data_IF_547893928906
#
_entry.id   IF_547893928906
#
_cell.length_a   1.000
_cell.length_b   1.000
_cell.length_c   1.000
_cell.angle_alpha   90.00
_cell.angle_beta   90.00
_cell.angle_gamma   90.00
#
_symmetry.space_group_name_H-M   'P 1'
#
loop_
_entity.id
_entity.type
_entity.pdbx_description
1 polymer ?
#
# COMPACT_ATOMS: atom_id res chain seq x y z
N UNK A 1 -4.95 9.04 1.54
CA UNK A 1 -5.75 8.87 0.97
C UNK A 1 -5.98 7.45 0.74
N UNK A 2 -5.06 7.01 -0.10
CA UNK A 2 -4.60 5.30 -0.39
C UNK A 2 -4.82 4.36 0.74
N UNK A 3 -3.85 4.71 1.72
CA UNK A 3 -4.09 4.10 3.15
C UNK A 3 -5.55 3.77 3.41
N UNK A 4 -6.81 4.75 4.00
CA UNK A 4 -7.93 5.19 4.24
C UNK A 4 -9.15 4.25 3.42
N UNK A 5 -8.64 4.64 2.13
CA UNK A 5 -9.31 3.39 1.15
C UNK A 5 -9.04 1.73 1.29
N UNK A 6 -7.68 1.45 1.13
CA UNK A 6 -7.42 0.01 1.34
C UNK A 6 -7.67 -0.74 2.04
N UNK A 7 -7.66 -0.19 3.78
CA UNK A 7 -7.27 -0.69 5.06
C UNK A 7 -8.35 0.36 5.88
N UNK A 8 -8.52 1.62 5.53
CA UNK A 8 -8.96 2.22 6.86
C UNK A 8 -7.76 2.98 7.99
N UNK A 9 -6.87 2.77 7.38
CA UNK A 9 -5.86 3.77 8.12
C UNK A 9 -5.25 2.69 8.98
N UNK A 10 -5.53 0.76 8.67
CA UNK A 10 -4.76 -0.30 9.57
C UNK A 10 -3.67 -0.29 9.33
N UNK A 11 -2.05 -0.62 9.82
CA UNK A 11 -1.01 -1.24 9.62
C UNK A 11 -1.68 -2.72 10.08
N UNK A 12 -2.90 -3.76 11.05
CA UNK A 12 -3.15 -4.93 10.99
C UNK A 12 -4.34 -5.51 10.46
N UNK A 13 -4.74 -4.82 9.47
CA UNK A 13 -5.62 -4.99 8.06
C UNK A 13 -5.17 -6.31 7.20
N UNK A 14 -5.51 -7.24 6.92
CA UNK A 14 -5.27 -8.28 6.20
C UNK A 14 -6.44 -8.99 5.42
N UNK A 15 -6.30 -9.17 4.11
CA UNK A 15 -7.14 -9.87 3.14
C UNK A 15 -6.72 -10.95 2.43
N UNK A 16 -6.45 -11.93 2.90
CA UNK A 16 -5.50 -12.67 1.99
C UNK A 16 -4.21 -12.40 1.66
N UNK A 17 -3.67 -12.28 0.40
CA UNK A 17 -2.29 -12.31 0.78
C UNK A 17 -1.67 -10.70 0.89
N UNK A 18 -2.49 -9.83 1.05
CA UNK A 18 -2.54 -8.19 0.90
C UNK A 18 -2.66 -7.70 2.43
N UNK A 19 -1.63 -7.39 3.17
CA UNK A 19 -1.04 -6.96 4.10
C UNK A 19 -1.19 -5.73 4.74
N UNK A 20 -1.66 -5.17 5.37
CA UNK A 20 -1.34 -3.76 6.49
C UNK A 20 -1.97 -2.62 5.84
N UNK A 21 -1.85 -1.92 6.20
CA UNK A 21 -2.06 0.13 6.10
C UNK A 21 -2.71 -0.15 4.78
N UNK A 22 -1.33 -0.34 3.09
CA UNK A 22 -1.41 -0.34 2.19
C UNK A 22 -2.05 -1.53 1.29
N UNK A 23 -2.00 -2.44 1.78
CA UNK A 23 -2.58 -3.66 1.60
C UNK A 23 -1.94 -4.02 -0.04
N UNK A 24 -0.74 -3.97 0.32
CA UNK A 24 0.48 -4.39 -0.44
C UNK A 24 0.44 -5.59 -0.05
N UNK A 25 0.97 -6.53 -1.32
CA UNK A 25 0.92 -8.35 -1.06
C UNK A 25 2.19 -9.06 -0.47
N UNK A 26 1.88 -9.89 0.23
CA UNK A 26 3.01 -9.90 1.50
C UNK A 26 4.65 -10.15 1.07
N UNK A 27 4.58 -10.83 0.09
CA UNK A 27 6.07 -10.83 -0.23
C UNK A 27 7.02 -9.60 -0.91
N UNK A 28 6.45 -8.53 -0.80
CA UNK A 28 6.52 -7.17 -0.70
C UNK A 28 7.28 -6.52 0.60
N UNK A 29 7.05 -7.26 1.59
CA UNK A 29 7.08 -6.97 3.04
C UNK A 29 8.44 -7.71 3.47
N UNK A 30 8.86 -8.47 3.15
CA UNK A 30 10.21 -9.90 3.18
C UNK A 30 9.73 -10.46 4.58
N UNK A 31 8.96 -10.53 5.48
CA UNK A 31 8.53 -11.48 6.26
C UNK A 31 8.84 -9.92 7.54
N UNK A 32 8.89 -8.64 6.96
CA UNK A 32 8.80 -7.44 8.06
C UNK A 32 7.61 -6.79 7.70
N UNK A 33 5.95 -7.33 9.06
CA UNK A 33 5.15 -6.87 9.04
C UNK A 33 4.99 -5.38 9.46
N UNK A 34 6.13 -5.13 10.61
CA UNK A 34 6.48 -3.45 10.87
C UNK A 34 5.50 -2.23 9.72
N UNK A 35 5.15 -1.32 11.26
CA UNK A 35 5.11 -0.10 10.50
C UNK A 35 5.85 0.49 9.77
N UNK A 36 7.14 0.56 10.42
CA UNK A 36 8.21 1.47 9.61
C UNK A 36 8.50 0.70 8.28
N UNK A 37 8.31 -0.48 7.83
CA UNK A 37 8.63 -1.55 6.96
C UNK A 37 7.14 -1.13 5.95
N UNK A 38 6.57 -1.04 6.24
CA UNK A 38 5.18 -1.02 5.44
C UNK A 38 4.81 0.39 4.87
N UNK A 39 4.69 1.60 5.95
CA UNK A 39 5.21 2.84 5.02
C UNK A 39 6.70 2.57 4.24
N UNK A 40 7.98 2.54 4.66
CA UNK A 40 9.12 2.38 3.30
C UNK A 40 8.52 1.92 1.75
N UNK A 41 8.26 0.57 2.47
CA UNK A 41 8.02 -0.41 0.80
C UNK A 41 7.06 0.17 0.41
N UNK A 42 5.64 0.68 0.83
CA UNK A 42 4.86 1.33 0.28
C UNK A 42 5.52 2.79 -0.52
N UNK A 43 6.04 3.16 0.32
CA UNK A 43 6.93 4.61 -0.59
C UNK A 43 7.37 4.28 -2.05
N UNK A 44 8.32 2.97 -1.66
CA UNK A 44 9.17 2.36 -2.73
C UNK A 44 7.87 1.95 -3.75
N UNK A 45 7.01 1.07 -3.68
CA UNK A 45 6.39 0.89 -4.32
C UNK A 45 5.72 1.57 -5.60
N UNK A 46 5.12 3.03 -4.80
CA UNK A 46 4.52 4.30 -5.48
C UNK A 46 5.21 5.04 -6.31
N UNK A 47 6.53 5.34 -5.57
CA UNK A 47 7.89 5.40 -6.45
C UNK A 47 8.36 5.38 -7.73
N UNK A 48 8.11 3.93 -7.44
CA UNK A 48 8.79 3.01 -8.82
C UNK A 48 7.52 2.77 -9.42
N UNK A 49 6.42 2.69 -9.35
CA UNK A 49 5.35 2.72 -10.09
C UNK A 49 4.59 3.63 -11.01
N UNK A 50 4.48 4.38 -10.15
CA UNK A 50 3.73 5.72 -10.47
C UNK A 50 4.45 7.13 -10.11
N UNK A 51 5.75 7.34 -9.73
CA UNK A 51 6.44 8.13 -9.63
C UNK A 51 6.14 9.23 -8.10
N UNK A 52 4.77 9.26 -7.95
CA UNK A 52 4.26 9.98 -6.95
C UNK A 52 3.07 9.32 -6.16
N UNK A 53 2.76 9.86 -4.92
CA UNK A 53 1.47 9.74 -4.59
C UNK A 53 0.39 9.74 -4.77
N UNK A 54 0.18 11.36 -5.15
CA UNK A 54 -1.01 11.86 -6.22
C UNK A 54 -1.01 11.03 -7.65
N UNK A 55 -0.01 10.67 -8.04
CA UNK A 55 -0.43 9.79 -9.39
C UNK A 55 -0.81 8.66 -9.16
N UNK A 56 -0.66 7.72 -8.11
CA UNK A 56 -1.16 6.95 -7.56
C UNK A 56 -2.73 6.68 -7.29
N UNK A 57 -2.49 7.88 -6.05
CA UNK A 57 -4.30 8.45 -6.04
C UNK A 57 -4.91 8.38 -7.55
N UNK A 58 -4.65 9.17 -8.28
CA UNK A 58 -4.95 9.43 -9.29
C UNK A 58 -5.71 8.05 -10.18
N UNK A 59 -4.45 7.05 -10.31
CA UNK A 59 -5.16 5.93 -10.98
C UNK A 59 -5.99 4.60 -10.04
N UNK A 60 -6.07 4.91 -8.60
CA UNK A 60 -7.11 4.46 -8.26
C UNK A 60 -8.50 4.62 -8.96
N UNK A 61 -8.39 6.13 -8.52
CA UNK A 61 -9.65 6.94 -8.52
C UNK A 61 -10.19 6.36 -9.94
N UNK A 62 -9.28 6.11 -11.01
CA UNK A 62 -9.83 5.59 -12.27
C UNK A 62 -10.38 4.11 -12.71
N UNK A 63 -9.59 3.19 -11.60
CA UNK A 63 -9.39 2.03 -11.64
C UNK A 63 -9.70 1.15 -10.58
N UNK A 64 -9.83 1.62 -9.45
CA UNK A 64 -10.23 0.98 -8.21
C UNK A 64 -9.38 0.27 -7.68
N UNK A 65 -7.92 0.52 -7.81
CA UNK A 65 -7.01 -0.31 -7.30
C UNK A 65 -5.21 0.48 -7.45
N UNK A 66 -4.51 0.10 -7.31
CA UNK A 66 -2.94 0.74 -7.21
C UNK A 66 -2.21 -0.49 -7.36
#
# INVERSE_FOLDING_TARGET
WIAQKESGGSYTATNGRYIGRYQLTDSYLNGDYSAENQERVADAYVAGRYGSWTAAKNFWLNNGWY
#
